data_IF_928119952783
#
_entry.id   IF_928119952783
#
_cell.length_a   1.000
_cell.length_b   1.000
_cell.length_c   1.000
_cell.angle_alpha   90.00
_cell.angle_beta   90.00
_cell.angle_gamma   90.00
#
_symmetry.space_group_name_H-M   'P 1'
#
loop_
_entity.id
_entity.type
_entity.pdbx_description
1 polymer ?
#
# COMPACT_ATOMS: atom_id res chain seq x y z
N UNK A 1 13.48 15.34 5.72
CA UNK A 1 13.31 13.97 5.62
C UNK A 1 12.25 14.31 6.79
N UNK A 2 11.28 13.21 6.15
CA UNK A 2 10.13 12.81 7.43
C UNK A 2 10.15 11.46 7.77
N UNK A 3 9.07 11.10 8.78
CA UNK A 3 9.37 9.18 8.96
C UNK A 3 7.83 9.01 8.86
N UNK A 4 7.86 8.34 7.85
CA UNK A 4 6.41 7.66 7.78
C UNK A 4 6.05 6.05 8.42
N UNK A 5 4.86 5.87 9.04
CA UNK A 5 4.65 4.47 9.93
C UNK A 5 3.35 3.79 9.39
N UNK A 6 3.61 2.91 9.13
CA UNK A 6 2.09 2.27 8.98
C UNK A 6 2.12 1.41 9.89
N UNK A 7 1.18 0.82 10.89
CA UNK A 7 1.11 0.14 11.66
C UNK A 7 0.04 -1.14 11.55
N UNK A 8 -0.90 -0.67 10.55
CA UNK A 8 -1.96 -1.81 9.76
C UNK A 8 -1.29 -2.84 9.48
N UNK A 9 0.10 -3.04 8.79
CA UNK A 9 0.85 -4.08 8.89
C UNK A 9 1.89 -4.94 9.56
N UNK A 10 1.93 -5.89 9.53
CA UNK A 10 2.60 -6.72 10.36
C UNK A 10 4.30 -7.92 9.45
N UNK A 11 5.69 -7.04 9.89
CA UNK A 11 6.01 -6.30 11.08
C UNK A 11 5.92 -4.93 10.44
N UNK A 12 5.23 -3.94 11.33
CA UNK A 12 4.76 -2.61 11.02
C UNK A 12 6.19 -2.23 9.85
N UNK A 13 5.58 -1.40 9.21
CA UNK A 13 6.68 -0.43 8.69
C UNK A 13 7.11 0.79 9.07
N UNK A 14 8.02 1.22 8.80
CA UNK A 14 8.87 2.50 8.97
C UNK A 14 9.66 2.59 8.02
N UNK A 15 9.67 4.12 7.43
CA UNK A 15 10.61 4.53 6.63
C UNK A 15 10.70 5.90 6.32
N UNK A 16 11.97 6.52 6.31
CA UNK A 16 12.48 7.96 6.12
C UNK A 16 12.43 8.31 4.47
N UNK A 17 11.38 9.29 4.15
CA UNK A 17 11.63 9.94 2.80
C UNK A 17 11.94 11.14 3.32
N UNK A 18 12.38 12.04 1.99
CA UNK A 18 12.42 13.25 1.34
C UNK A 18 11.23 13.94 1.20
N UNK A 19 9.98 15.04 1.77
CA UNK A 19 9.36 15.53 0.83
C UNK A 19 10.18 16.36 -0.59
N UNK A 20 9.22 15.85 -1.18
CA UNK A 20 9.34 16.51 -3.08
C UNK A 20 8.70 17.63 -3.46
N UNK A 21 7.29 17.98 -2.86
CA UNK A 21 6.16 18.68 -2.26
C UNK A 21 4.81 18.68 -1.29
N UNK A 22 4.49 20.03 -1.29
CA UNK A 22 3.79 19.72 -0.14
C UNK A 22 2.66 20.93 -0.94
N UNK A 23 1.47 20.26 -0.90
CA UNK A 23 0.40 21.01 -1.89
C UNK A 23 -0.74 21.57 -0.46
N UNK A 24 -1.59 22.61 -0.35
CA UNK A 24 -2.74 22.49 0.48
C UNK A 24 -3.57 22.01 -0.08
N UNK A 25 -4.61 21.21 0.55
CA UNK A 25 -5.51 20.70 -0.29
C UNK A 25 -6.97 20.96 0.63
N UNK A 26 -7.86 21.45 0.55
CA UNK A 26 -8.70 22.17 1.22
C UNK A 26 -8.21 22.78 2.87
N UNK A 27 -8.44 21.66 3.87
CA UNK A 27 -8.29 21.48 4.92
C UNK A 27 -7.07 21.20 5.34
N UNK A 28 -6.49 20.24 4.52
CA UNK A 28 -5.77 18.84 4.50
C UNK A 28 -4.44 19.53 3.64
N UNK A 29 -2.87 18.74 4.22
CA UNK A 29 -2.23 19.21 3.27
C UNK A 29 -1.46 17.62 2.68
N UNK A 30 -1.65 17.52 1.03
CA UNK A 30 -1.14 16.25 0.54
C UNK A 30 0.56 16.66 0.04
N UNK A 31 1.16 15.58 0.34
CA UNK A 31 2.45 15.56 0.45
C UNK A 31 3.37 14.33 -0.13
N UNK A 32 4.05 14.63 -1.57
CA UNK A 32 4.61 13.92 -1.93
C UNK A 32 6.66 13.50 -1.58
N UNK A 33 6.28 12.45 -1.63
CA UNK A 33 7.58 11.81 -1.21
C UNK A 33 8.76 10.92 -1.70
N UNK A 34 9.82 10.93 -1.51
CA UNK A 34 10.64 10.06 -2.18
C UNK A 34 11.68 8.93 -1.67
N UNK A 35 11.33 7.92 -1.34
CA UNK A 35 12.36 7.31 -0.77
C UNK A 35 13.92 7.32 -1.50
N UNK A 36 14.71 6.79 -0.48
CA UNK A 36 16.21 6.94 -0.70
C UNK A 36 17.23 5.78 -1.07
N UNK A 37 15.80 4.76 -1.50
CA UNK A 37 16.51 3.32 -1.63
C UNK A 37 15.86 2.09 -2.44
N UNK A 38 15.91 1.60 -3.13
CA UNK A 38 15.02 0.64 -3.71
C UNK A 38 14.23 -0.25 -3.12
N UNK A 39 14.92 -0.41 -1.90
CA UNK A 39 14.45 -1.23 -0.87
C UNK A 39 13.32 -1.21 -0.10
N UNK A 40 13.20 0.19 0.51
CA UNK A 40 12.61 1.01 0.70
C UNK A 40 10.55 1.14 0.00
N UNK A 41 11.30 1.45 -1.33
CA UNK A 41 10.28 1.96 -2.54
C UNK A 41 9.64 0.41 -2.74
N UNK A 42 10.69 -0.92 -2.66
CA UNK A 42 9.86 -1.94 -2.61
C UNK A 42 9.00 -2.30 -1.48
N UNK A 43 9.17 -2.20 -0.72
CA UNK A 43 8.76 -2.96 0.88
C UNK A 43 7.39 -1.92 0.69
N UNK A 44 7.74 -0.52 0.49
CA UNK A 44 5.75 0.64 0.53
C UNK A 44 5.14 -0.12 -0.47
N UNK A 45 5.90 -0.35 -1.85
CA UNK A 45 4.76 -1.35 -2.60
C UNK A 45 3.86 -2.64 -1.99
N UNK A 46 4.88 -3.05 -1.13
CA UNK A 46 3.97 -4.48 -0.49
C UNK A 46 2.82 -4.17 0.42
N UNK A 47 3.34 -2.63 0.84
CA UNK A 47 2.19 -2.33 2.01
C UNK A 47 1.01 -1.68 0.99
N UNK A 48 1.08 -0.83 0.15
CA UNK A 48 0.01 -0.29 -0.80
C UNK A 48 -0.31 -2.16 -1.13
N UNK A 49 0.28 -3.01 -1.36
CA UNK A 49 -0.40 -4.69 -1.95
C UNK A 49 -1.98 -4.76 -0.52
N UNK A 50 -0.93 -4.76 0.95
CA UNK A 50 -1.70 -5.07 1.63
C UNK A 50 -2.84 -4.25 2.41
N UNK A 51 -3.07 -2.95 1.56
CA UNK A 51 -3.74 -2.11 2.02
C UNK A 51 -5.24 -1.91 0.76
N UNK A 52 -5.04 -2.61 -0.61
CA UNK A 52 -5.64 -2.95 -1.10
C UNK A 52 -6.36 -4.31 -0.68
N UNK A 53 -6.22 -5.14 -0.28
CA UNK A 53 -6.44 -6.25 -0.07
C UNK A 53 -7.86 -6.18 0.90
N UNK A 54 -7.32 -5.29 2.28
CA UNK A 54 -8.30 -4.78 2.95
C UNK A 54 -9.47 -3.93 2.79
N UNK A 55 -9.01 -2.99 1.61
CA UNK A 55 -10.20 -2.24 1.16
C UNK A 55 -11.03 -3.21 0.52
N UNK A 56 -10.39 -4.14 -0.58
CA UNK A 56 -11.09 -4.88 -1.06
C UNK A 56 -12.21 -5.99 -0.63
N UNK A 57 -11.34 -6.70 0.58
CA UNK A 57 -12.35 -7.13 1.81
C UNK A 57 -13.34 -6.73 2.38
N UNK A 58 -13.39 -5.24 2.70
CA UNK A 58 -14.38 -4.09 3.39
C UNK A 58 -14.93 -4.14 2.39
N UNK A 59 -14.72 -3.96 0.80
CA UNK A 59 -15.74 -3.46 -0.53
C UNK A 59 -16.56 -4.96 -0.65
N UNK A 60 -16.20 -6.19 -0.66
CA UNK A 60 -16.75 -7.21 -0.57
C UNK A 60 -17.85 -7.11 0.47
N UNK A 61 -17.68 -7.00 1.85
CA UNK A 61 -18.31 -6.79 2.82
C UNK A 61 -19.50 -6.04 2.50
N UNK A 62 -19.14 -4.60 1.99
CA UNK A 62 -20.28 -3.75 2.17
C UNK A 62 -21.27 -4.16 0.80
N UNK A 63 -20.96 -4.60 -0.10
CA UNK A 63 -21.30 -5.05 -1.62
C UNK A 63 -22.23 -6.47 -1.61
N UNK A 64 -21.39 -7.17 -1.58
CA UNK A 64 -21.89 -8.50 -0.87
C UNK A 64 -22.58 -9.40 -0.12
N UNK A 65 -21.97 -8.46 1.11
CA UNK A 65 -22.20 -9.38 2.80
C UNK A 65 -21.63 -10.40 3.13
N UNK A 66 -20.35 -10.51 2.42
CA UNK A 66 -19.75 -12.09 2.48
C UNK A 66 -18.59 -11.25 3.45
N UNK A 67 -18.43 -12.07 4.77
CA UNK A 67 -16.89 -11.82 5.48
C UNK A 67 -16.10 -13.02 5.01
N UNK A 68 -14.91 -12.12 4.47
CA UNK A 68 -13.58 -12.62 4.52
C UNK A 68 -12.53 -12.51 5.51
N UNK A 69 -11.93 -13.50 5.81
CA UNK A 69 -10.51 -13.25 6.28
C UNK A 69 -9.21 -12.76 5.96
N UNK A 70 -8.43 -12.72 6.17
CA UNK A 70 -7.46 -11.61 5.64
C UNK A 70 -6.77 -12.60 4.52
N UNK A 71 -6.84 -13.72 4.83
CA UNK A 71 -5.97 -14.44 3.66
C UNK A 71 -7.05 -15.09 2.75
N UNK A 72 -8.33 -15.09 3.27
CA UNK A 72 -9.08 -15.02 2.38
C UNK A 72 -9.70 -13.99 1.02
N UNK A 73 -9.22 -12.84 1.45
CA UNK A 73 -9.42 -11.79 0.60
C UNK A 73 -7.68 -11.65 0.08
N UNK A 74 -7.03 -11.69 0.15
CA UNK A 74 -5.57 -11.68 -0.21
C UNK A 74 -6.24 -13.08 -1.95
N UNK A 75 -6.12 -14.14 -1.44
CA UNK A 75 -6.31 -15.45 -2.17
C UNK A 75 -7.37 -14.63 -3.31
N UNK A 76 -8.27 -14.31 -3.28
CA UNK A 76 -9.01 -13.59 -4.05
C UNK A 76 -8.86 -12.37 -5.13
N UNK A 77 -8.02 -12.01 -3.94
CA UNK A 77 -7.17 -10.36 -5.10
C UNK A 77 -6.23 -11.14 -5.75
N UNK A 78 -5.26 -11.75 -5.23
CA UNK A 78 -4.41 -12.29 -6.17
C UNK A 78 -5.16 -12.84 -7.61
N UNK A 79 -5.74 -13.72 -7.22
CA UNK A 79 -6.44 -14.23 -8.05
C UNK A 79 -7.18 -13.37 -9.54
N UNK A 80 -7.83 -12.41 -9.15
CA UNK A 80 -8.53 -11.20 -9.80
C UNK A 80 -7.47 -10.40 -10.33
N UNK A 81 -6.22 -9.34 -9.77
CA UNK A 81 -5.07 -8.81 -9.99
C UNK A 81 -3.79 -9.23 -9.43
N UNK A 82 -3.61 -10.36 -10.00
CA UNK A 82 -2.08 -11.03 -10.25
C UNK A 82 -1.13 -10.60 -11.15
N UNK A 83 -1.86 -10.04 -12.29
CA UNK A 83 -1.17 -9.71 -13.72
C UNK A 83 -0.99 -8.39 -13.59
N UNK A 84 -1.48 -7.70 -12.03
CA UNK A 84 -1.29 -6.22 -11.88
C UNK A 84 -0.40 -5.85 -11.02
N UNK A 85 0.15 -7.31 -10.71
CA UNK A 85 1.25 -7.06 -9.85
C UNK A 85 2.47 -6.23 -10.45
N UNK A 86 3.28 -4.99 -10.23
CA UNK A 86 4.08 -4.48 -10.99
C UNK A 86 5.32 -5.48 -10.77
N UNK A 87 5.21 -5.58 -12.22
CA UNK A 87 6.66 -6.83 -12.69
C UNK A 87 7.60 -5.88 -12.54
N UNK A 88 8.82 -6.30 -11.48
CA UNK A 88 9.77 -5.77 -10.82
C UNK A 88 10.78 -5.62 -11.96
N UNK A 89 10.92 -4.54 -12.23
CA UNK A 89 12.07 -3.59 -13.56
C UNK A 89 13.02 -3.96 -13.11
N UNK A 90 13.58 -5.01 -12.29
CA UNK A 90 14.78 -5.42 -12.00
C UNK A 90 15.53 -4.45 -12.67
N UNK A 91 17.28 -3.87 -12.31
CA UNK A 91 18.12 -3.41 -13.35
C UNK A 91 18.79 -4.44 -13.91
N UNK A 92 19.05 -4.63 -14.90
CA UNK A 92 19.96 -6.11 -14.61
C UNK A 92 21.14 -6.31 -14.82
#
# INVERSE_FOLDING_TARGET
>A
MIKITIDAVRPIFQVKAAVQWCHQVDQEFEIGVQFSDLEDAFQMRMVEQVCHIEHYRQQVWREEKRHLSGEAAAAEWIEKYAHQFPKLDLPP
#
